data_IF_527458217870
#
_entry.id   IF_527458217870
#
_cell.length_a   1.000
_cell.length_b   1.000
_cell.length_c   1.000
_cell.angle_alpha   90.00
_cell.angle_beta   90.00
_cell.angle_gamma   90.00
#
_symmetry.space_group_name_H-M   'P 1'
#
loop_
_entity.id
_entity.type
_entity.pdbx_description
1 polymer ?
#
# COMPACT_ATOMS: atom_id res chain seq x y z
N UNK A 1 20.79 28.02 -39.17
CA UNK A 1 20.23 28.46 -37.60
C UNK A 1 18.82 27.48 -38.09
N UNK A 2 18.33 26.67 -37.21
CA UNK A 2 18.28 25.32 -36.73
C UNK A 2 17.06 24.23 -36.58
N UNK A 3 16.84 22.94 -37.17
CA UNK A 3 15.94 22.33 -36.89
C UNK A 3 16.89 21.04 -37.48
N UNK A 4 17.31 20.50 -36.32
CA UNK A 4 18.02 19.25 -36.00
C UNK A 4 17.78 19.64 -34.16
N UNK A 5 16.57 18.77 -34.19
CA UNK A 5 16.33 18.58 -32.19
C UNK A 5 15.36 18.29 -31.83
N UNK A 6 13.95 18.30 -32.59
CA UNK A 6 12.85 17.41 -32.03
C UNK A 6 12.59 15.75 -32.50
N UNK A 7 12.65 15.44 -31.89
CA UNK A 7 12.72 13.49 -31.67
C UNK A 7 11.04 13.46 -32.26
N UNK A 8 11.32 12.27 -33.24
CA UNK A 8 10.04 12.04 -34.22
C UNK A 8 8.91 11.24 -32.78
N UNK A 9 7.27 11.61 -33.18
CA UNK A 9 6.34 10.66 -32.05
C UNK A 9 6.83 9.31 -31.88
N UNK A 10 6.77 8.70 -32.93
CA UNK A 10 7.68 7.54 -33.17
C UNK A 10 8.37 6.80 -32.81
N UNK A 11 9.68 7.83 -32.78
CA UNK A 11 11.15 7.48 -32.18
C UNK A 11 10.79 7.61 -30.60
N UNK A 12 9.86 8.38 -29.91
CA UNK A 12 9.55 8.88 -28.84
C UNK A 12 8.74 7.44 -28.64
N UNK A 13 8.20 7.11 -28.84
CA UNK A 13 7.25 5.47 -28.50
C UNK A 13 8.39 4.38 -28.68
N UNK A 14 9.14 4.53 -29.61
CA UNK A 14 10.49 3.22 -29.66
C UNK A 14 11.01 3.16 -28.90
N UNK A 15 11.56 4.31 -28.33
CA UNK A 15 12.25 4.28 -26.99
C UNK A 15 11.81 4.19 -25.48
N UNK A 16 10.52 3.98 -25.79
CA UNK A 16 9.64 3.97 -24.68
C UNK A 16 9.23 2.86 -24.41
N UNK A 17 9.33 2.07 -25.78
CA UNK A 17 8.67 0.38 -25.97
C UNK A 17 10.08 -0.43 -25.43
N UNK A 18 10.98 -0.13 -26.05
CA UNK A 18 12.92 -0.18 -25.45
C UNK A 18 12.96 -0.49 -24.07
N UNK A 19 12.89 0.54 -23.69
CA UNK A 19 12.94 0.96 -22.19
C UNK A 19 12.23 0.09 -21.47
N UNK A 20 10.69 -0.08 -21.74
CA UNK A 20 9.63 -1.14 -20.94
C UNK A 20 10.43 -2.76 -21.40
N UNK A 21 10.50 -2.72 -22.67
CA UNK A 21 11.02 -4.16 -22.50
C UNK A 21 12.20 -4.69 -22.09
N UNK A 22 13.54 -3.74 -21.78
CA UNK A 22 14.67 -3.59 -21.19
C UNK A 22 14.21 -3.94 -19.52
N UNK A 23 13.29 -3.36 -19.19
CA UNK A 23 12.78 -3.20 -17.55
C UNK A 23 12.27 -4.41 -17.05
N UNK A 24 11.00 -4.50 -18.19
CA UNK A 24 10.41 -6.11 -18.09
C UNK A 24 11.50 -7.27 -17.76
N UNK A 25 12.49 -6.84 -18.78
CA UNK A 25 13.38 -8.84 -18.80
C UNK A 25 14.29 -8.78 -17.76
N UNK A 26 14.57 -7.25 -16.90
CA UNK A 26 15.82 -7.11 -15.92
C UNK A 26 14.83 -7.22 -14.71
N UNK A 27 13.65 -7.23 -14.75
CA UNK A 27 12.58 -7.35 -13.24
C UNK A 27 12.13 -9.04 -13.32
N UNK A 28 12.33 -9.31 -14.52
CA UNK A 28 11.77 -10.85 -14.33
C UNK A 28 13.28 -11.77 -13.94
N UNK A 29 14.44 -10.88 -14.40
CA UNK A 29 15.38 -11.57 -14.22
C UNK A 29 15.88 -11.54 -12.30
N UNK A 30 15.56 -10.48 -12.46
CA UNK A 30 15.60 -9.85 -10.61
C UNK A 30 14.61 -10.51 -9.88
N UNK A 31 13.44 -11.02 -10.11
CA UNK A 31 12.52 -12.07 -9.55
C UNK A 31 12.79 -13.78 -9.83
N UNK A 32 13.44 -14.33 -10.99
CA UNK A 32 13.86 -15.15 -11.18
C UNK A 32 15.45 -15.91 -10.08
N UNK A 33 15.78 -14.50 -9.83
CA UNK A 33 17.30 -14.53 -9.19
C UNK A 33 16.89 -14.94 -7.74
N UNK A 34 15.78 -13.90 -7.22
CA UNK A 34 15.56 -13.91 -5.91
C UNK A 34 14.55 -15.18 -5.52
N UNK A 35 14.13 -15.83 -6.47
CA UNK A 35 13.40 -17.01 -6.61
C UNK A 35 14.43 -18.48 -6.15
N UNK A 36 16.03 -18.03 -6.87
CA UNK A 36 16.66 -18.91 -6.99
C UNK A 36 17.90 -18.83 -5.44
N UNK A 37 18.04 -17.73 -4.94
CA UNK A 37 18.24 -17.22 -4.01
C UNK A 37 17.46 -17.97 -2.92
N UNK A 38 16.18 -17.89 -2.81
CA UNK A 38 15.38 -18.50 -2.03
C UNK A 38 15.36 -20.06 -1.72
N UNK A 39 15.70 -20.18 -2.75
CA UNK A 39 14.87 -22.26 -2.90
C UNK A 39 16.49 -22.67 -2.29
N UNK A 40 17.01 -21.91 -1.58
CA UNK A 40 18.13 -23.56 -0.58
C UNK A 40 17.20 -23.84 0.27
N UNK A 41 17.39 -25.09 1.34
CA UNK A 41 16.37 -25.96 1.67
C UNK A 41 15.74 -25.03 3.11
N UNK A 42 14.43 -25.54 3.28
CA UNK A 42 14.26 -25.01 4.10
C UNK A 42 14.73 -25.48 5.74
N UNK A 43 15.49 -24.88 6.90
CA UNK A 43 15.20 -24.86 8.30
C UNK A 43 16.16 -23.28 8.81
N UNK A 44 15.03 -23.17 9.81
CA UNK A 44 15.36 -22.44 10.71
C UNK A 44 14.84 -20.99 10.22
N UNK A 45 13.52 -20.78 10.89
CA UNK A 45 13.15 -19.34 11.73
C UNK A 45 13.87 -19.19 12.33
N UNK A 46 14.73 -17.83 12.13
CA UNK A 46 14.96 -17.39 13.40
C UNK A 46 14.44 -16.63 13.75
N UNK A 47 14.13 -16.63 14.97
CA UNK A 47 13.40 -15.30 15.63
C UNK A 47 13.64 -13.73 15.29
N UNK A 48 13.06 -13.35 14.70
CA UNK A 48 13.16 -12.17 14.71
C UNK A 48 13.25 -11.13 15.44
N UNK A 49 14.52 -10.75 15.51
CA UNK A 49 15.28 -10.00 17.09
C UNK A 49 14.08 -8.73 17.36
N UNK A 50 14.13 -8.86 18.52
CA UNK A 50 12.88 -7.73 19.00
C UNK A 50 13.06 -6.30 18.59
N UNK A 51 14.50 -6.06 18.59
CA UNK A 51 15.03 -4.69 18.81
C UNK A 51 15.05 -4.33 17.18
N UNK A 52 14.67 -5.05 16.07
CA UNK A 52 14.44 -4.70 14.86
C UNK A 52 13.01 -4.51 14.99
N UNK A 53 12.31 -4.93 15.38
CA UNK A 53 10.37 -4.79 15.44
C UNK A 53 10.97 -2.91 16.50
N UNK A 54 11.65 -2.55 16.64
CA UNK A 54 11.36 -1.31 17.35
C UNK A 54 11.84 -0.35 16.81
N UNK A 55 12.76 -0.13 15.47
CA UNK A 55 12.93 0.66 14.19
C UNK A 55 11.72 1.09 13.58
N UNK A 56 11.05 0.51 13.09
CA UNK A 56 9.98 0.53 12.86
C UNK A 56 8.95 1.73 13.04
N UNK A 57 9.60 2.81 12.65
CA UNK A 57 8.39 4.24 13.08
C UNK A 57 7.48 4.09 12.57
N UNK A 58 6.27 3.97 13.06
CA UNK A 58 4.95 4.24 13.00
C UNK A 58 4.33 5.28 12.72
N UNK A 59 4.71 5.88 11.48
CA UNK A 59 4.30 7.40 11.04
C UNK A 59 2.85 7.86 11.24
N UNK A 60 1.96 6.92 11.47
CA UNK A 60 0.67 7.18 11.44
C UNK A 60 -0.20 7.35 12.85
N UNK A 61 0.23 7.20 13.52
CA UNK A 61 -0.46 7.25 15.26
C UNK A 61 -0.40 7.97 16.13
N UNK A 62 1.00 9.09 16.11
CA UNK A 62 1.61 9.76 16.49
C UNK A 62 1.33 11.25 16.30
N UNK A 63 1.12 11.84 15.18
CA UNK A 63 0.95 13.75 14.44
C UNK A 63 -0.27 13.86 15.64
N UNK A 64 -1.03 13.21 16.62
CA UNK A 64 -1.95 14.29 17.66
C UNK A 64 -1.62 14.57 18.67
N UNK A 65 -0.59 13.86 19.15
CA UNK A 65 -0.28 14.39 21.07
C UNK A 65 0.85 15.09 21.33
N UNK A 66 2.09 15.46 20.41
CA UNK A 66 3.34 16.24 21.03
C UNK A 66 3.89 16.96 19.63
N UNK A 67 3.65 18.55 19.90
CA UNK A 67 4.29 19.57 19.56
C UNK A 67 3.90 20.25 21.23
N UNK A 68 4.81 19.90 22.16
CA UNK A 68 5.24 20.45 23.65
C UNK A 68 6.16 21.09 23.34
N UNK A 69 6.82 22.17 22.87
CA UNK A 69 8.17 22.33 22.91
C UNK A 69 8.17 23.07 23.85
N UNK A 70 8.99 22.75 25.07
CA UNK A 70 9.06 22.96 26.57
C UNK A 70 10.42 23.00 26.65
N UNK A 71 11.08 24.24 26.97
CA UNK A 71 12.35 24.06 28.49
C UNK A 71 13.41 24.04 27.64
N UNK A 72 14.02 25.52 27.11
CA UNK A 72 15.45 25.83 27.10
C UNK A 72 15.53 27.62 27.30
N UNK A 73 15.17 27.92 28.64
CA UNK A 73 15.19 29.28 28.71
C UNK A 73 17.19 29.80 28.82
N UNK A 74 17.44 30.76 28.20
CA UNK A 74 18.26 32.15 28.78
C UNK A 74 18.15 33.45 28.15
N UNK A 75 17.53 33.92 28.83
CA UNK A 75 17.79 35.37 29.50
C UNK A 75 17.43 36.35 27.80
N UNK A 76 16.23 36.99 27.96
CA UNK A 76 15.72 38.15 28.49
C UNK A 76 14.47 38.26 28.49
N UNK A 77 14.13 39.28 29.96
CA UNK A 77 13.17 39.52 29.92
C UNK A 77 13.60 41.05 29.80
N UNK A 78 12.30 41.99 29.02
CA UNK A 78 11.75 42.90 29.24
C UNK A 78 11.17 43.12 27.66
N UNK A 79 9.57 43.62 28.02
CA UNK A 79 9.62 44.77 26.82
C UNK A 79 8.66 44.24 25.45
N UNK A 80 7.26 44.46 25.95
CA UNK A 80 6.06 44.96 24.47
C UNK A 80 5.40 43.38 23.93
N UNK A 81 4.12 43.47 24.64
CA UNK A 81 3.36 42.93 23.73
C UNK A 81 2.97 44.26 22.87
N UNK A 82 3.33 43.15 21.32
CA UNK A 82 2.92 44.03 20.06
C UNK A 82 2.50 42.87 18.98
N UNK A 83 1.09 42.75 19.66
CA UNK A 83 0.36 42.20 18.52
C UNK A 83 0.26 42.99 17.18
N UNK A 84 2.11 42.49 16.64
CA UNK A 84 1.84 43.43 14.99
C UNK A 84 2.97 42.10 14.44
N UNK A 85 2.64 41.61 13.07
CA UNK A 85 3.59 40.55 12.32
C UNK A 85 4.85 40.96 11.46
N UNK A 86 5.50 40.47 13.12
CA UNK A 86 6.57 40.65 12.36
C UNK A 86 7.36 39.35 12.08
N UNK A 87 6.37 38.93 11.07
CA UNK A 87 6.85 37.97 9.76
C UNK A 87 7.30 38.06 8.72
N UNK A 88 7.51 39.23 8.50
CA UNK A 88 8.11 40.03 7.02
C UNK A 88 9.65 40.28 7.29
N UNK A 89 10.05 40.62 8.48
CA UNK A 89 11.84 40.51 8.04
C UNK A 89 12.69 39.57 8.06
N UNK A 90 12.22 38.21 7.58
CA UNK A 90 12.82 36.67 7.26
C UNK A 90 12.46 35.92 6.48
N UNK A 91 11.45 36.68 5.18
CA UNK A 91 10.78 35.47 4.09
C UNK A 91 11.16 36.19 3.11
N UNK A 92 11.45 34.78 2.29
CA UNK A 92 11.65 35.22 1.11
C UNK A 92 10.68 35.20 0.20
N UNK A 93 9.36 35.42 0.97
CA UNK A 93 8.24 35.86 -0.11
C UNK A 93 7.38 36.83 1.16
N UNK A 94 6.55 37.73 0.32
CA UNK A 94 5.85 38.35 0.92
C UNK A 94 4.75 38.11 1.99
N UNK A 95 4.36 38.63 3.19
CA UNK A 95 3.81 37.84 4.15
C UNK A 95 2.33 37.75 3.85
N UNK A 96 1.55 38.51 2.82
CA UNK A 96 0.38 38.54 2.27
C UNK A 96 0.16 37.28 1.70
N UNK A 97 1.00 36.79 0.96
CA UNK A 97 1.33 35.62 -0.07
C UNK A 97 1.47 34.64 0.82
N UNK A 98 1.87 34.42 1.68
CA UNK A 98 2.14 33.26 2.13
C UNK A 98 0.75 33.41 3.30
N UNK A 99 0.45 33.95 3.43
CA UNK A 99 -0.90 34.02 4.00
C UNK A 99 -1.88 33.43 3.11
N UNK A 100 -1.93 33.52 1.71
CA UNK A 100 -3.28 33.37 0.84
C UNK A 100 -2.46 31.72 1.03
N UNK A 101 -1.30 31.17 0.80
CA UNK A 101 -0.95 30.34 0.97
C UNK A 101 -1.41 28.88 1.96
N UNK A 102 -0.83 29.74 2.96
CA UNK A 102 -1.93 29.13 4.15
C UNK A 102 -3.09 28.96 4.26
N UNK A 103 -4.24 29.75 3.80
CA UNK A 103 -5.81 29.52 3.73
C UNK A 103 -6.15 28.59 2.87
N UNK A 104 -5.05 28.68 1.36
CA UNK A 104 -5.43 27.59 0.72
C UNK A 104 -5.25 25.95 0.93
N UNK A 105 -3.93 25.98 1.46
CA UNK A 105 -3.72 24.37 2.14
C UNK A 105 -4.82 24.21 3.36
N UNK A 106 -5.41 25.21 3.79
CA UNK A 106 -6.53 24.27 5.41
C UNK A 106 -7.60 24.20 4.24
N UNK A 107 -7.85 24.81 3.21
CA UNK A 107 -9.50 24.71 2.39
C UNK A 107 -9.18 22.97 1.48
N UNK A 108 -7.52 23.09 1.52
CA UNK A 108 -7.16 21.49 0.76
C UNK A 108 -7.61 20.49 1.90
N UNK A 109 -6.80 20.75 3.03
CA UNK A 109 -6.89 19.72 4.03
C UNK A 109 -8.14 19.51 4.41
N UNK A 110 -8.96 20.12 4.33
CA UNK A 110 -10.80 20.01 4.88
C UNK A 110 -11.35 19.35 3.83
N UNK A 111 -10.62 19.65 2.37
CA UNK A 111 -11.69 18.77 1.16
C UNK A 111 -10.82 17.18 1.46
N UNK A 112 -9.41 17.24 1.85
CA UNK A 112 -8.36 15.27 1.56
C UNK A 112 -8.87 14.98 3.25
N UNK A 113 -9.14 15.70 4.38
CA UNK A 113 -10.21 14.71 5.33
C UNK A 113 -10.75 13.55 5.01
N UNK A 114 -10.36 12.62 5.22
CA UNK A 114 -10.94 11.22 4.89
C UNK A 114 -12.70 10.96 5.94
N UNK A 115 -13.56 11.36 5.39
CA UNK A 115 -14.54 11.63 6.55
C UNK A 115 -15.64 10.77 6.82
N UNK A 116 -15.07 9.47 6.49
CA UNK A 116 -15.45 8.54 7.67
C UNK A 116 -13.94 7.42 8.08
N UNK A 117 -14.36 7.44 9.13
CA UNK A 117 -13.45 6.73 10.23
C UNK A 117 -13.87 5.20 9.62
N UNK A 118 -12.81 4.28 9.39
CA UNK A 118 -13.01 3.07 8.49
C UNK A 118 -13.96 2.15 9.87
N UNK A 119 -15.82 2.12 9.79
CA UNK A 119 -16.11 1.24 9.79
C UNK A 119 -15.71 -0.17 9.56
N UNK A 120 -15.09 -0.80 11.06
CA UNK A 120 -14.75 -2.01 11.13
C UNK A 120 -16.29 -2.50 11.12
N UNK A 121 -17.17 -2.51 9.36
CA UNK A 121 -17.98 -3.79 9.13
C UNK A 121 -17.47 -4.97 8.56
N UNK A 122 -17.73 -5.82 9.30
CA UNK A 122 -16.83 -7.50 9.14
C UNK A 122 -16.30 -7.44 7.86
N UNK A 123 -14.67 -7.55 7.73
CA UNK A 123 -13.91 -7.68 6.78
C UNK A 123 -14.67 -8.71 5.10
N UNK A 124 -15.32 -7.99 4.35
CA UNK A 124 -15.96 -8.34 3.11
C UNK A 124 -17.74 -8.30 3.05
N UNK A 125 -18.24 -7.44 4.09
CA UNK A 125 -19.54 -6.95 3.31
C UNK A 125 -19.85 -6.03 2.25
N UNK A 126 -18.76 -4.92 2.15
CA UNK A 126 -18.88 -3.68 1.82
C UNK A 126 -17.28 -3.36 0.95
N UNK A 127 -16.51 -4.75 0.78
CA UNK A 127 -15.11 -4.60 0.06
C UNK A 127 -15.90 -5.71 -1.24
N UNK A 128 -14.95 -5.24 -2.50
CA UNK A 128 -14.38 -6.14 -3.50
C UNK A 128 -14.47 -7.34 -3.04
N UNK A 129 -14.20 -8.40 -2.22
CA UNK A 129 -14.24 -9.68 -1.79
C UNK A 129 -15.88 -9.99 -2.07
N UNK A 130 -16.99 -9.40 -1.32
CA UNK A 130 -18.23 -9.51 -1.61
C UNK A 130 -18.62 -9.66 -2.75
N UNK A 131 -18.60 -8.68 -3.72
CA UNK A 131 -18.52 -8.34 -5.04
C UNK A 131 -18.28 -10.00 -5.82
N UNK A 132 -16.82 -10.17 -5.55
CA UNK A 132 -16.17 -11.33 -6.45
C UNK A 132 -16.82 -12.63 -5.54
N UNK A 133 -17.08 -12.42 -4.76
CA UNK A 133 -17.81 -13.81 -4.40
C UNK A 133 -19.50 -14.00 -4.49
N UNK A 134 -20.17 -12.83 -4.91
CA UNK A 134 -21.36 -12.90 -5.49
C UNK A 134 -21.21 -13.15 -7.09
N UNK A 135 -20.11 -12.78 -7.75
CA UNK A 135 -19.91 -13.23 -9.17
C UNK A 135 -19.47 -14.81 -9.16
N UNK A 136 -18.33 -15.17 -8.34
CA UNK A 136 -17.87 -16.81 -8.08
C UNK A 136 -19.45 -18.39 -7.92
N UNK A 137 -20.09 -17.15 -6.73
CA UNK A 137 -20.88 -18.30 -6.52
C UNK A 137 -21.53 -19.24 -7.73
N UNK A 138 -22.27 -18.50 -8.53
CA UNK A 138 -22.82 -19.04 -9.61
C UNK A 138 -21.89 -20.27 -10.43
N UNK A 139 -20.71 -19.60 -10.80
CA UNK A 139 -19.94 -20.67 -11.46
C UNK A 139 -19.02 -21.69 -10.50
N UNK A 140 -19.19 -21.10 -8.89
CA UNK A 140 -18.67 -22.71 -8.70
C UNK A 140 -20.09 -23.65 -8.08
N UNK A 141 -20.94 -23.35 -8.03
CA UNK A 141 -22.24 -23.96 -7.95
C UNK A 141 -22.34 -24.70 -9.43
N UNK A 142 -22.50 -24.31 -10.29
CA UNK A 142 -22.58 -25.04 -11.88
C UNK A 142 -21.53 -26.13 -11.88
N UNK A 143 -20.12 -25.75 -11.25
CA UNK A 143 -19.34 -27.02 -11.29
C UNK A 143 -19.15 -27.96 -10.18
N UNK A 144 -19.60 -27.48 -9.05
CA UNK A 144 -20.18 -28.65 -8.37
C UNK A 144 -21.13 -29.80 -8.75
N UNK A 145 -22.17 -29.22 -9.36
CA UNK A 145 -22.93 -29.78 -9.48
C UNK A 145 -23.14 -31.00 -11.12
N UNK A 146 -21.84 -30.25 -11.85
CA UNK A 146 -21.57 -31.53 -12.84
C UNK A 146 -19.99 -32.22 -12.11
N UNK A 147 -19.34 -32.00 -11.40
CA UNK A 147 -18.26 -32.69 -11.07
C UNK A 147 -18.30 -33.04 -9.67
N UNK A 148 -19.06 -32.87 -8.79
CA UNK A 148 -19.27 -33.65 -7.30
C UNK A 148 -19.58 -35.19 -7.34
N UNK A 149 -20.96 -35.46 -8.30
CA UNK A 149 -21.37 -36.59 -8.37
C UNK A 149 -20.18 -37.70 -8.78
N UNK A 150 -19.72 -37.74 -9.89
CA UNK A 150 -18.45 -38.32 -10.01
C UNK A 150 -17.19 -38.69 -9.33
N UNK A 151 -17.03 -37.25 -8.34
CA UNK A 151 -16.00 -38.13 -7.18
C UNK A 151 -16.74 -38.50 -6.03
N UNK A 152 -17.93 -37.96 -5.66
CA UNK A 152 -18.77 -38.98 -4.70
C UNK A 152 -18.89 -40.40 -4.98
N UNK A 153 -18.87 -40.83 -6.47
CA UNK A 153 -19.42 -42.25 -6.39
C UNK A 153 -18.37 -42.91 -6.23
N UNK A 154 -16.86 -42.41 -7.07
CA UNK A 154 -15.40 -42.94 -7.02
C UNK A 154 -15.59 -43.10 -4.91
N UNK A 155 -15.66 -41.94 -4.53
CA UNK A 155 -14.99 -42.23 -3.29
C UNK A 155 -16.05 -43.19 -2.04
N UNK A 156 -17.61 -43.57 -3.17
CA UNK A 156 -18.25 -44.35 -2.05
C UNK A 156 -17.90 -45.98 -2.86
N UNK A 157 -17.52 -46.36 -3.97
CA UNK A 157 -16.72 -47.32 -4.28
C UNK A 157 -15.36 -47.57 -3.45
N UNK A 158 -14.55 -46.63 -3.15
CA UNK A 158 -13.57 -47.35 -2.28
C UNK A 158 -14.06 -47.32 -1.06
N UNK A 159 -15.21 -47.14 -0.65
CA UNK A 159 -15.54 -46.66 0.87
C UNK A 159 -16.11 -48.41 1.40
N UNK A 160 -17.25 -48.60 0.16
CA UNK A 160 -17.52 -49.82 0.13
C UNK A 160 -16.89 -50.97 -0.25
N UNK A 161 -15.73 -50.92 -1.02
CA UNK A 161 -14.99 -51.81 -1.05
C UNK A 161 -13.61 -52.14 -0.02
N UNK A 162 -13.46 -51.22 0.79
CA UNK A 162 -12.85 -51.25 2.11
C UNK A 162 -13.59 -51.75 3.22
N UNK A 163 -15.11 -51.61 3.38
CA UNK A 163 -16.12 -52.10 4.12
C UNK A 163 -16.13 -53.65 3.88
N UNK A 164 -16.02 -54.25 2.72
CA UNK A 164 -16.54 -55.43 2.22
C UNK A 164 -15.25 -56.31 1.91
N UNK A 165 -14.06 -55.43 2.10
CA UNK A 165 -12.84 -56.47 1.70
C UNK A 165 -12.43 -56.86 3.61
N UNK A 166 -13.34 -55.91 4.96
CA UNK A 166 -12.60 -56.05 6.39
C UNK A 166 -13.71 -56.80 7.05
N UNK A 167 -14.76 -57.50 6.05
CA UNK A 167 -15.58 -58.73 6.55
C UNK A 167 -15.45 -59.62 5.69
N UNK A 168 -14.17 -60.21 5.54
CA UNK A 168 -13.74 -61.13 5.20
C UNK A 168 -12.79 -61.82 6.16
#
# INVERSE_FOLDING_TARGET
MGQQGEPSVEEILDSIKKVIARDSEERSEMIAERRSRRAAPADTSEPVDEQEAEDVLELGNDLGEEIAVDGAASSNADAYASDEDDDDADGLTRGDTRQAMRDNFAALAMLSQPGKQPQIVRQGETSLEGLVRDMLRPMLAEWLDNNLPGMVEDLVKAEIARIAGKKS
#
